data_IF_609978038029
#
_entry.id   IF_609978038029
#
_cell.length_a   1.000
_cell.length_b   1.000
_cell.length_c   1.000
_cell.angle_alpha   90.00
_cell.angle_beta   90.00
_cell.angle_gamma   90.00
#
_symmetry.space_group_name_H-M   'P 1'
#
loop_
_entity.id
_entity.type
_entity.pdbx_description
1 polymer ?
#
# COMPACT_ATOMS: atom_id res chain seq x y z
N UNK A 1 -3.85 -40.75 -33.13
CA UNK A 1 -3.66 -39.19 -33.78
C UNK A 1 -4.49 -38.33 -33.39
N UNK A 2 -5.88 -38.68 -33.78
CA UNK A 2 -7.15 -37.11 -33.25
C UNK A 2 -7.30 -37.17 -32.09
N UNK A 3 -7.38 -38.18 -31.09
CA UNK A 3 -7.67 -38.11 -29.83
C UNK A 3 -5.75 -37.70 -29.13
N UNK A 4 -5.21 -37.43 -29.02
CA UNK A 4 -3.78 -36.42 -28.49
C UNK A 4 -4.11 -34.82 -28.73
N UNK A 5 -4.71 -34.56 -30.18
CA UNK A 5 -4.86 -33.08 -30.15
C UNK A 5 -5.87 -32.50 -29.30
N UNK A 6 -6.93 -33.22 -29.22
CA UNK A 6 -8.17 -32.98 -28.02
C UNK A 6 -7.52 -32.76 -26.42
N UNK A 7 -6.68 -34.18 -26.42
CA UNK A 7 -5.91 -34.12 -25.41
C UNK A 7 -4.81 -32.95 -24.94
N UNK A 8 -4.02 -32.11 -26.11
CA UNK A 8 -3.61 -30.86 -25.45
C UNK A 8 -3.76 -29.73 -25.89
N UNK A 9 -5.26 -29.44 -26.26
CA UNK A 9 -6.01 -28.78 -26.30
C UNK A 9 -6.93 -28.58 -24.89
N UNK A 10 -7.04 -29.35 -24.01
CA UNK A 10 -7.46 -29.39 -23.10
C UNK A 10 -6.75 -28.83 -22.04
N UNK A 11 -5.16 -29.34 -22.32
CA UNK A 11 -4.69 -28.54 -21.51
C UNK A 11 -4.59 -27.66 -20.85
N UNK A 12 -4.69 -26.38 -22.13
CA UNK A 12 -4.49 -25.29 -22.31
C UNK A 12 -5.60 -24.44 -21.36
N UNK A 13 -7.33 -24.80 -21.62
CA UNK A 13 -8.04 -24.41 -20.69
C UNK A 13 -7.96 -24.64 -19.03
N UNK A 14 -6.98 -25.24 -18.42
CA UNK A 14 -6.64 -25.66 -17.10
C UNK A 14 -5.99 -24.34 -16.48
N UNK A 15 -5.16 -24.03 -17.45
CA UNK A 15 -3.88 -22.81 -16.72
C UNK A 15 -4.69 -21.62 -16.64
N UNK A 16 -5.84 -21.18 -16.38
CA UNK A 16 -6.63 -19.98 -15.90
C UNK A 16 -7.13 -19.73 -14.32
N UNK A 17 -6.32 -20.37 -13.67
CA UNK A 17 -6.13 -19.64 -12.19
C UNK A 17 -6.38 -18.20 -12.36
N UNK A 18 -7.85 -17.47 -11.77
CA UNK A 18 -7.90 -16.09 -11.28
C UNK A 18 -7.11 -16.13 -10.08
N UNK A 19 -6.05 -15.44 -9.99
CA UNK A 19 -5.80 -15.10 -8.61
C UNK A 19 -6.30 -14.53 -8.43
N UNK A 20 -7.60 -14.35 -7.00
CA UNK A 20 -8.54 -13.48 -6.04
C UNK A 20 -7.30 -12.39 -5.63
N UNK A 21 -7.45 -11.46 -6.31
CA UNK A 21 -6.13 -10.49 -5.49
C UNK A 21 -6.81 -10.55 -4.08
N UNK A 22 -6.01 -11.01 -3.17
CA UNK A 22 -5.76 -11.07 -1.92
C UNK A 22 -6.25 -9.27 -1.30
N UNK A 23 -7.71 -8.65 -0.82
CA UNK A 23 -7.80 -7.53 -0.27
C UNK A 23 -6.56 -7.23 0.66
N UNK A 24 -5.67 -7.37 0.34
CA UNK A 24 -4.38 -6.69 1.48
C UNK A 24 -4.91 -5.31 1.99
N UNK A 25 -5.40 -5.37 3.11
CA UNK A 25 -5.69 -4.41 3.74
C UNK A 25 -4.84 -3.35 3.87
N UNK A 26 -4.87 -2.04 3.79
CA UNK A 26 -3.85 -0.99 3.96
C UNK A 26 -3.81 -0.73 5.44
N UNK A 27 -2.96 -2.14 6.37
CA UNK A 27 -2.96 -1.92 7.70
C UNK A 27 -1.88 -1.60 7.76
N UNK A 28 -1.02 -1.10 9.04
CA UNK A 28 0.47 -1.61 9.24
C UNK A 28 0.57 0.00 9.85
N UNK A 29 1.88 -0.37 10.65
CA UNK A 29 2.99 0.69 11.58
C UNK A 29 4.11 1.56 9.94
N UNK A 30 4.52 3.06 9.60
CA UNK A 30 5.35 3.36 9.29
C UNK A 30 6.36 3.74 10.09
N UNK A 31 7.52 3.75 10.58
CA UNK A 31 8.19 3.87 11.18
C UNK A 31 9.03 5.24 10.62
N UNK A 32 9.49 6.38 10.67
CA UNK A 32 10.49 7.10 9.69
C UNK A 32 12.01 6.99 10.17
N UNK A 33 12.32 6.86 9.23
CA UNK A 33 13.83 6.89 9.04
C UNK A 33 14.64 7.66 9.16
N UNK A 34 14.46 8.79 7.98
CA UNK A 34 14.88 9.95 7.92
C UNK A 34 14.11 11.07 7.34
N UNK A 35 14.32 12.60 7.53
CA UNK A 35 13.74 13.61 6.76
C UNK A 35 14.68 14.28 6.16
N UNK A 36 14.95 14.76 4.66
CA UNK A 36 15.59 15.81 4.47
C UNK A 36 15.24 16.50 3.49
N UNK A 37 15.32 17.97 3.87
CA UNK A 37 14.80 18.91 3.31
C UNK A 37 14.69 20.13 3.81
N UNK A 38 13.62 20.78 3.87
CA UNK A 38 13.47 22.07 4.52
C UNK A 38 14.44 23.54 3.87
N UNK A 39 14.44 24.77 3.93
CA UNK A 39 15.22 26.02 3.87
C UNK A 39 16.75 25.68 4.07
N UNK A 40 16.76 25.48 4.91
CA UNK A 40 18.10 24.48 6.21
C UNK A 40 19.08 23.69 5.52
N UNK A 41 18.40 22.66 4.46
CA UNK A 41 18.79 21.63 3.78
C UNK A 41 19.34 20.51 4.78
N UNK A 42 18.87 20.34 5.62
CA UNK A 42 19.22 19.16 6.43
C UNK A 42 18.95 18.09 6.34
N UNK A 43 19.32 16.43 6.76
CA UNK A 43 19.25 15.61 6.94
C UNK A 43 18.87 15.30 8.37
N UNK A 44 17.87 14.90 8.99
CA UNK A 44 17.54 14.74 10.13
C UNK A 44 17.08 13.38 10.59
N UNK A 45 17.54 12.50 11.48
CA UNK A 45 17.25 11.32 11.96
C UNK A 45 16.75 11.27 13.01
N UNK A 46 15.69 9.60 13.49
CA UNK A 46 15.81 9.90 15.13
C UNK A 46 16.64 9.93 15.88
N UNK A 47 18.11 9.30 15.68
CA UNK A 47 19.17 9.45 16.49
C UNK A 47 20.16 10.65 16.51
N UNK A 48 19.47 11.49 15.20
CA UNK A 48 20.13 12.75 15.03
C UNK A 48 19.17 14.17 16.04
N UNK A 49 18.14 13.92 15.87
CA UNK A 49 16.99 14.86 16.17
C UNK A 49 16.06 14.40 18.10
N UNK A 50 16.46 13.32 18.40
CA UNK A 50 15.86 12.68 19.51
C UNK A 50 14.14 12.50 19.51
N UNK A 51 13.83 12.60 18.02
CA UNK A 51 12.22 12.45 17.60
C UNK A 51 12.04 11.02 17.38
N UNK A 52 11.23 10.09 17.88
CA UNK A 52 10.49 8.78 17.29
C UNK A 52 9.35 9.22 16.99
N UNK A 53 9.09 9.34 15.73
CA UNK A 53 7.44 9.50 14.74
C UNK A 53 7.12 8.00 14.34
N UNK A 54 5.91 7.37 14.84
CA UNK A 54 5.11 6.55 14.41
C UNK A 54 3.80 6.66 13.26
N UNK A 55 3.49 6.01 11.92
CA UNK A 55 2.31 6.51 11.85
C UNK A 55 1.70 5.55 11.68
N UNK A 56 0.37 5.24 12.39
CA UNK A 56 -0.71 3.97 12.25
C UNK A 56 -1.40 4.06 11.25
N UNK A 57 -1.26 3.43 10.37
CA UNK A 57 -2.37 3.25 9.66
C UNK A 57 -3.32 1.90 9.69
N UNK A 58 -4.67 2.41 9.78
CA UNK A 58 -6.16 1.48 10.35
C UNK A 58 -6.64 1.33 9.02
N UNK A 59 -7.73 0.39 8.84
CA UNK A 59 -8.68 1.12 8.32
C UNK A 59 -9.31 2.10 7.65
N UNK A 60 -10.06 2.91 8.57
CA UNK A 60 -10.40 3.97 8.64
C UNK A 60 -9.85 4.86 9.31
N UNK A 61 -8.61 4.63 9.56
CA UNK A 61 -7.89 6.19 10.26
C UNK A 61 -6.55 6.32 10.61
N UNK A 62 -5.62 7.25 9.92
CA UNK A 62 -4.78 7.67 10.40
C UNK A 62 -4.09 7.90 11.88
N UNK A 63 -3.11 8.06 12.60
CA UNK A 63 -2.82 8.32 13.74
C UNK A 63 -0.78 8.38 13.59
N UNK A 64 -0.78 9.21 14.27
CA UNK A 64 0.54 9.88 14.10
C UNK A 64 0.95 10.18 15.63
N UNK A 65 1.92 9.33 15.95
CA UNK A 65 2.51 8.81 16.91
C UNK A 65 3.82 9.93 17.27
N UNK A 66 4.45 10.75 18.44
CA UNK A 66 5.09 11.46 18.42
C UNK A 66 5.99 10.90 19.79
N UNK A 67 7.18 10.61 20.50
CA UNK A 67 8.19 10.12 21.27
C UNK A 67 6.78 9.53 22.43
N UNK A 68 5.99 8.78 21.45
CA UNK A 68 5.05 7.61 22.14
C UNK A 68 3.56 8.50 22.58
N UNK A 69 3.45 10.37 22.27
CA UNK A 69 1.72 10.78 22.33
C UNK A 69 1.84 10.65 21.31
N UNK A 70 0.11 10.75 21.01
CA UNK A 70 -0.86 11.09 20.42
C UNK A 70 -0.63 12.35 20.13
N UNK A 71 -0.03 13.03 18.44
CA UNK A 71 -0.09 13.95 18.05
C UNK A 71 -1.35 14.56 17.04
N UNK A 72 -1.78 13.57 16.31
CA UNK A 72 -2.49 13.41 15.18
C UNK A 72 -3.43 12.21 14.86
N UNK A 73 -4.85 12.78 14.70
CA UNK A 73 -5.69 12.06 14.40
C UNK A 73 -6.58 12.52 13.35
N UNK A 74 -6.37 11.54 12.28
CA UNK A 74 -7.43 11.66 11.43
C UNK A 74 -8.41 10.33 10.69
N UNK A 75 -10.07 10.37 10.35
CA UNK A 75 -10.65 9.34 9.43
C UNK A 75 -10.08 9.65 8.15
N UNK A 76 -10.39 8.42 7.62
CA UNK A 76 -10.15 8.06 6.00
C UNK A 76 -11.19 7.21 5.14
N UNK A 77 -11.22 7.46 4.43
CA UNK A 77 -12.04 6.19 3.24
C UNK A 77 -11.22 5.94 1.67
N UNK A 78 -11.30 4.95 1.63
CA UNK A 78 -10.69 4.78 0.48
C UNK A 78 -11.50 4.20 -0.88
N UNK A 79 -12.19 5.06 -2.04
CA UNK A 79 -13.08 4.66 -2.46
C UNK A 79 -12.07 4.50 -4.09
N UNK A 80 -12.89 3.39 -4.73
CA UNK A 80 -12.34 3.36 -6.07
C UNK A 80 -12.90 4.50 -7.35
N UNK A 81 -12.24 5.31 -8.02
CA UNK A 81 -12.68 6.24 -8.67
C UNK A 81 -11.86 6.48 -10.61
N UNK A 82 -12.16 6.94 -11.05
CA UNK A 82 -12.25 7.13 -12.40
C UNK A 82 -11.13 7.67 -12.41
N UNK A 83 -9.85 7.31 -13.44
CA UNK A 83 -8.34 8.09 -13.41
C UNK A 83 -8.27 9.05 -13.95
N UNK A 84 -7.54 10.00 -13.00
CA UNK A 84 -7.73 11.46 -13.74
C UNK A 84 -6.60 11.76 -15.08
N UNK A 85 -5.64 10.61 -15.08
CA UNK A 85 -4.35 10.31 -16.29
C UNK A 85 -5.64 9.58 -17.35
N UNK A 86 -6.24 8.20 -17.03
CA UNK A 86 -6.31 7.23 -18.14
C UNK A 86 -7.65 7.18 -18.30
N UNK A 87 -8.09 8.25 -17.66
CA UNK A 87 -10.08 8.02 -17.74
C UNK A 87 -10.44 6.50 -17.66
N UNK A 88 -9.90 5.64 -17.11
CA UNK A 88 -10.63 4.14 -16.73
C UNK A 88 -10.56 4.42 -15.25
N UNK A 89 -11.52 3.45 -14.40
CA UNK A 89 -11.90 2.76 -13.53
C UNK A 89 -11.19 1.47 -13.65
N UNK A 90 -9.88 1.73 -12.56
CA UNK A 90 -9.05 0.23 -12.30
C UNK A 90 -9.89 -0.40 -10.97
N UNK A 91 -10.57 -1.39 -11.60
CA UNK A 91 -11.18 -2.48 -10.78
C UNK A 91 -9.90 -3.45 -9.87
#
# INVERSE_FOLDING_TARGET
>A
MRIIYFLVFSLICISCSKTEDENTEFVGVWIWEESSGGIDGKTITPESSGINREVYITHDSLQLIVNGNLEFETGYSIENRESIIFNEVKK
#
